data_IF_829066917359
#
_entry.id   IF_829066917359
#
_cell.length_a   1.000
_cell.length_b   1.000
_cell.length_c   1.000
_cell.angle_alpha   90.00
_cell.angle_beta   90.00
_cell.angle_gamma   90.00
#
_symmetry.space_group_name_H-M   'P 1'
#
loop_
_entity.id
_entity.type
_entity.pdbx_description
1 polymer ?
#
# COMPACT_ATOMS: atom_id res chain seq x y z
N UNK A 1 -44.90 49.74 13.03
CA UNK A 1 -43.57 48.54 13.86
C UNK A 1 -43.99 47.03 13.58
N UNK A 2 -43.20 46.99 12.04
CA UNK A 2 -43.47 45.59 11.48
C UNK A 2 -41.81 44.90 12.51
N UNK A 3 -42.51 43.94 12.65
CA UNK A 3 -40.92 43.10 13.66
C UNK A 3 -40.17 42.09 12.43
N UNK A 4 -39.37 42.61 12.67
CA UNK A 4 -37.38 42.07 12.06
C UNK A 4 -37.53 40.71 12.52
N UNK A 5 -37.49 39.96 11.80
CA UNK A 5 -37.33 38.65 11.40
C UNK A 5 -35.68 38.19 11.39
N UNK A 6 -35.16 37.59 12.65
CA UNK A 6 -34.05 37.52 12.78
C UNK A 6 -33.77 36.42 12.47
N UNK A 7 -33.16 35.66 10.71
CA UNK A 7 -32.93 34.43 10.52
C UNK A 7 -31.15 33.98 11.12
N UNK A 8 -31.22 32.72 11.55
CA UNK A 8 -30.38 32.51 12.12
C UNK A 8 -29.13 32.39 11.43
N UNK A 9 -27.87 32.45 11.02
CA UNK A 9 -27.22 32.75 10.53
C UNK A 9 -26.45 31.10 10.28
N UNK A 10 -26.82 29.89 9.67
CA UNK A 10 -26.48 28.86 9.75
C UNK A 10 -25.13 28.83 9.10
N UNK A 11 -24.40 28.37 10.77
CA UNK A 11 -23.25 28.12 10.76
C UNK A 11 -22.78 26.65 9.82
N UNK A 12 -22.27 27.43 8.57
CA UNK A 12 -21.59 26.44 7.86
C UNK A 12 -20.54 25.48 9.03
N UNK A 13 -20.62 24.04 8.70
CA UNK A 13 -19.65 23.80 10.12
C UNK A 13 -18.35 23.27 8.74
N UNK A 14 -17.57 24.20 8.64
CA UNK A 14 -16.31 23.94 8.03
C UNK A 14 -16.09 22.70 8.23
N UNK A 15 -15.62 21.85 7.29
CA UNK A 15 -15.36 20.55 7.73
C UNK A 15 -14.00 20.55 8.18
N UNK A 16 -13.89 20.44 9.44
CA UNK A 16 -12.41 20.21 10.00
C UNK A 16 -11.76 18.98 9.47
N UNK A 17 -10.46 19.19 8.87
CA UNK A 17 -9.83 17.99 8.62
C UNK A 17 -9.69 17.92 6.91
N UNK A 18 -9.07 17.16 6.35
CA UNK A 18 -8.47 17.25 4.80
C UNK A 18 -9.47 16.52 4.07
N UNK A 19 -9.34 16.97 2.51
CA UNK A 19 -10.52 16.51 1.83
C UNK A 19 -10.22 14.94 0.97
N UNK A 20 -11.32 14.47 0.92
CA UNK A 20 -11.20 13.09 0.19
C UNK A 20 -11.87 13.12 -1.75
N UNK A 21 -11.02 12.72 -2.51
CA UNK A 21 -11.72 12.87 -3.42
C UNK A 21 -10.87 12.10 -4.59
N UNK A 22 -11.95 10.97 -5.62
CA UNK A 22 -11.96 10.03 -6.23
C UNK A 22 -11.77 10.82 -8.26
N UNK A 23 -10.65 10.34 -8.29
CA UNK A 23 -10.04 10.90 -9.75
C UNK A 23 -9.69 10.14 -10.66
N UNK A 24 -9.59 9.79 -12.09
CA UNK A 24 -8.73 9.25 -12.70
C UNK A 24 -7.62 9.32 -14.01
N UNK A 25 -6.93 9.13 -14.16
CA UNK A 25 -6.51 9.34 -15.45
C UNK A 25 -6.22 8.24 -16.21
N UNK A 26 -5.04 8.65 -17.52
CA UNK A 26 -4.87 7.70 -18.42
C UNK A 26 -3.29 7.22 -17.94
N UNK A 27 -3.41 5.69 -17.75
CA UNK A 27 -2.45 5.01 -17.63
C UNK A 27 -1.79 4.33 -19.06
N UNK A 28 -0.86 4.98 -19.20
CA UNK A 28 0.20 4.84 -20.97
C UNK A 28 0.44 3.03 -21.02
N UNK A 29 1.12 2.89 -19.50
CA UNK A 29 1.78 1.50 -19.26
C UNK A 29 0.23 0.74 -19.48
N UNK A 30 -0.84 0.82 -18.93
CA UNK A 30 -1.67 -0.06 -18.92
C UNK A 30 -2.60 0.15 -20.34
N UNK A 31 -2.59 1.40 -21.27
CA UNK A 31 -3.71 1.39 -21.82
C UNK A 31 -4.80 1.73 -21.51
N UNK A 32 -5.29 2.17 -20.89
CA UNK A 32 -6.83 2.28 -20.06
C UNK A 32 -6.54 3.63 -18.73
N UNK A 33 -7.73 4.20 -18.63
CA UNK A 33 -7.97 4.67 -17.34
C UNK A 33 -8.05 4.01 -15.75
N UNK A 34 -7.27 4.46 -15.19
CA UNK A 34 -7.16 4.22 -14.04
C UNK A 34 -8.01 4.90 -13.04
N UNK A 35 -8.61 4.51 -11.97
CA UNK A 35 -8.69 5.63 -10.77
C UNK A 35 -7.69 5.35 -9.71
N UNK A 36 -7.83 6.82 -9.21
CA UNK A 36 -7.16 6.67 -7.51
C UNK A 36 -8.04 7.44 -6.58
N UNK A 37 -8.32 7.30 -5.04
CA UNK A 37 -8.28 8.11 -4.57
C UNK A 37 -7.08 8.98 -3.82
N UNK A 38 -7.59 10.09 -3.74
CA UNK A 38 -6.92 11.17 -3.09
C UNK A 38 -6.91 12.18 -1.76
N UNK A 39 -6.06 11.90 -1.02
CA UNK A 39 -6.31 12.41 0.33
C UNK A 39 -5.45 13.46 0.39
N UNK A 40 -6.39 14.82 0.59
CA UNK A 40 -5.43 16.35 0.68
C UNK A 40 -5.40 17.12 2.00
N UNK A 41 -4.45 17.18 2.53
CA UNK A 41 -4.50 17.91 4.01
C UNK A 41 -5.15 19.08 4.19
N UNK A 42 -5.58 19.56 5.34
CA UNK A 42 -7.07 20.77 5.58
C UNK A 42 -5.66 21.87 4.98
N UNK A 43 -6.26 22.66 4.57
CA UNK A 43 -5.83 24.13 3.64
C UNK A 43 -4.87 23.63 2.99
N UNK A 44 -5.38 22.56 2.01
CA UNK A 44 -3.99 22.27 0.72
C UNK A 44 -4.45 23.74 0.00
N UNK A 45 -5.67 23.97 -0.50
CA UNK A 45 -6.05 24.77 -1.12
C UNK A 45 -5.47 26.59 -0.74
N UNK A 46 -5.21 26.71 0.14
CA UNK A 46 -5.12 28.03 0.73
C UNK A 46 -3.29 28.75 0.82
N UNK A 47 -2.66 27.41 0.61
CA UNK A 47 -1.13 27.32 0.43
C UNK A 47 -1.10 27.63 -0.84
N UNK A 48 0.74 27.50 -0.92
CA UNK A 48 1.65 27.33 -2.00
C UNK A 48 2.31 25.75 -1.85
N UNK A 49 2.71 25.25 -0.41
CA UNK A 49 3.30 24.38 -0.08
C UNK A 49 3.27 23.06 -0.87
N UNK A 50 3.97 22.64 -0.96
CA UNK A 50 4.74 20.86 -1.31
C UNK A 50 4.85 20.03 -0.32
N UNK A 51 3.96 18.96 -0.32
CA UNK A 51 3.80 17.57 0.50
C UNK A 51 4.31 16.91 0.22
N UNK A 52 5.28 16.01 1.33
CA UNK A 52 5.38 14.49 1.27
C UNK A 52 4.38 13.63 0.55
N UNK A 53 4.42 12.51 0.12
CA UNK A 53 3.80 11.41 -0.64
C UNK A 53 3.11 10.19 -0.27
N UNK A 54 2.04 9.65 0.20
CA UNK A 54 2.46 7.81 0.64
C UNK A 54 1.43 7.43 -0.34
N UNK A 55 1.90 6.27 -1.11
CA UNK A 55 0.80 5.86 -1.87
C UNK A 55 0.15 4.32 -0.91
N UNK A 56 -0.80 3.98 -1.19
CA UNK A 56 -1.45 2.64 0.02
C UNK A 56 -2.20 2.26 -1.25
N UNK A 57 -2.01 0.79 -1.06
CA UNK A 57 -2.64 -0.07 -1.64
C UNK A 57 -3.07 -1.31 -1.24
N UNK A 58 -4.50 -1.53 -1.63
CA UNK A 58 -4.71 -2.88 -0.92
C UNK A 58 -5.13 -3.91 -2.76
N UNK A 59 -6.18 -3.79 -2.97
CA UNK A 59 -7.22 -3.92 -4.23
C UNK A 59 -7.54 -2.72 -5.11
N UNK A 60 -8.76 -2.08 -4.61
CA UNK A 60 -9.11 -0.99 -5.19
C UNK A 60 -8.60 0.38 -4.22
N UNK A 61 -8.30 1.89 -5.34
CA UNK A 61 -7.89 2.66 -4.90
C UNK A 61 -9.21 3.10 -3.76
N UNK A 62 -10.01 2.66 -3.37
CA UNK A 62 -11.03 3.65 -2.30
C UNK A 62 -10.93 2.87 -0.85
N UNK A 63 -10.61 1.61 -0.76
CA UNK A 63 -10.48 0.36 0.38
C UNK A 63 -10.20 1.17 1.53
N UNK A 64 -8.78 2.09 1.25
CA UNK A 64 -8.45 3.06 2.50
C UNK A 64 -9.36 3.92 3.11
N UNK A 65 -9.95 4.62 2.32
CA UNK A 65 -11.11 5.73 2.33
C UNK A 65 -12.24 5.73 2.27
N UNK A 66 -12.99 4.58 2.14
CA UNK A 66 -14.05 3.63 1.84
C UNK A 66 -14.83 3.14 3.44
N UNK A 67 -15.46 4.12 3.91
CA UNK A 67 -16.11 3.97 5.13
C UNK A 67 -16.97 2.96 5.44
N UNK A 68 -17.37 2.26 4.15
CA UNK A 68 -18.42 1.16 4.19
C UNK A 68 -17.73 0.00 3.48
N UNK A 69 -16.52 -0.56 3.73
CA UNK A 69 -15.70 -1.36 2.99
C UNK A 69 -15.88 -2.83 3.77
N UNK A 70 -15.49 -2.92 4.84
CA UNK A 70 -15.60 -3.58 5.76
C UNK A 70 -16.32 -2.64 7.93
N UNK A 71 -17.33 -3.58 8.13
CA UNK A 71 -18.33 -3.37 9.11
C UNK A 71 -17.06 -3.20 10.41
N UNK A 72 -16.09 -3.99 10.50
CA UNK A 72 -15.03 -3.77 11.78
C UNK A 72 -14.52 -2.28 11.37
N UNK A 73 -14.55 -1.78 10.58
CA UNK A 73 -13.82 -0.02 11.03
C UNK A 73 -14.65 0.40 11.66
N UNK A 74 -15.56 0.80 11.74
CA UNK A 74 -17.14 1.55 12.51
C UNK A 74 -17.31 2.71 12.12
N UNK A 75 -16.60 2.85 10.73
CA UNK A 75 -16.61 4.13 9.70
C UNK A 75 -15.09 5.00 9.48
N UNK A 76 -14.66 4.68 10.78
CA UNK A 76 -12.95 5.18 10.38
C UNK A 76 -12.48 4.46 8.91
N UNK A 77 -11.75 5.53 8.53
CA UNK A 77 -10.66 5.61 7.25
C UNK A 77 -9.73 6.43 7.78
N UNK A 78 -9.11 5.92 6.58
CA UNK A 78 -7.67 6.48 6.35
C UNK A 78 -7.22 8.11 6.42
N UNK A 79 -8.44 8.80 6.89
CA UNK A 79 -8.82 9.88 6.58
C UNK A 79 -8.65 10.13 7.38
N UNK A 80 -9.36 9.90 8.32
CA UNK A 80 -9.97 9.75 9.91
C UNK A 80 -8.58 10.30 10.45
N UNK A 81 -7.46 8.74 10.60
CA UNK A 81 -6.57 8.61 10.93
C UNK A 81 -5.26 9.39 10.39
N UNK A 82 -5.46 10.36 9.72
CA UNK A 82 -4.53 11.19 9.18
C UNK A 82 -5.00 12.75 9.89
N UNK A 83 -6.55 12.99 9.87
CA UNK A 83 -6.57 14.01 10.31
C UNK A 83 -6.38 14.48 11.93
N UNK A 84 -6.32 13.14 12.25
CA UNK A 84 -6.08 12.76 14.08
C UNK A 84 -4.74 13.16 14.38
N UNK A 85 -3.92 12.43 13.27
CA UNK A 85 -2.43 12.49 13.58
C UNK A 85 -1.87 13.50 13.36
N UNK A 86 -2.23 14.64 12.11
CA UNK A 86 -2.13 16.21 11.96
C UNK A 86 -2.65 16.87 13.17
N UNK A 87 -3.72 16.91 13.53
CA UNK A 87 -4.32 17.58 14.59
C UNK A 87 -3.71 17.55 15.92
N UNK A 88 -3.37 16.82 16.01
CA UNK A 88 -2.33 16.21 17.06
C UNK A 88 -1.09 16.72 17.55
N UNK A 89 -0.46 16.91 15.92
CA UNK A 89 1.35 16.89 15.93
C UNK A 89 2.04 15.79 15.55
N UNK A 90 1.49 14.66 16.02
CA UNK A 90 2.05 13.37 15.97
C UNK A 90 2.93 13.43 14.50
N UNK A 91 1.88 14.05 13.17
CA UNK A 91 3.04 14.23 12.17
C UNK A 91 2.25 15.48 11.34
N UNK A 92 3.05 15.92 10.51
CA UNK A 92 2.71 16.89 9.87
C UNK A 92 1.67 16.74 8.66
N UNK A 93 1.35 17.39 7.45
CA UNK A 93 0.80 17.05 6.42
C UNK A 93 1.65 16.54 5.48
N UNK A 94 0.88 15.67 4.62
CA UNK A 94 1.12 14.82 3.35
C UNK A 94 -0.16 14.26 2.96
N UNK A 95 0.37 14.22 1.43
CA UNK A 95 -0.79 13.36 0.44
C UNK A 95 -1.03 12.03 0.37
N UNK A 96 -1.85 11.64 0.53
CA UNK A 96 -2.18 10.24 1.01
C UNK A 96 -3.30 9.74 -0.55
N UNK A 97 -2.37 8.62 -1.54
CA UNK A 97 -2.71 8.22 -2.70
C UNK A 97 -3.50 6.87 -2.29
N UNK A 98 -4.74 6.38 -2.36
CA UNK A 98 -5.19 5.14 -2.51
C UNK A 98 -4.94 4.79 -4.11
N UNK A 99 -4.44 3.25 -4.35
CA UNK A 99 -4.79 2.65 -5.81
C UNK A 99 -5.05 2.11 -5.94
N UNK A 100 -5.58 1.52 -7.07
CA UNK A 100 -6.06 0.55 -7.73
C UNK A 100 -5.45 -0.30 -8.04
N UNK A 101 -4.78 -1.73 -7.41
CA UNK A 101 -4.10 -2.91 -8.19
C UNK A 101 -4.68 -4.18 -8.52
N UNK A 102 -6.12 -4.03 -8.69
CA UNK A 102 -6.81 -5.06 -8.92
C UNK A 102 -7.30 -4.83 -10.58
N UNK A 103 -8.39 -5.95 -11.04
CA UNK A 103 -9.50 -5.73 -11.59
C UNK A 103 -10.44 -4.69 -11.60
N UNK A 104 -11.60 -4.41 -12.17
CA UNK A 104 -12.89 -3.76 -11.49
C UNK A 104 -13.60 -4.43 -10.67
N UNK A 105 -13.60 -5.59 -11.05
CA UNK A 105 -14.58 -6.38 -10.14
C UNK A 105 -13.84 -7.29 -8.85
N UNK A 106 -12.56 -6.86 -8.86
CA UNK A 106 -11.48 -7.37 -7.87
C UNK A 106 -11.05 -9.14 -7.80
N UNK A 107 -11.45 -9.68 -9.18
CA UNK A 107 -11.49 -10.73 -9.67
C UNK A 107 -10.25 -11.18 -9.97
N UNK A 108 -9.29 -10.29 -9.89
CA UNK A 108 -7.64 -10.45 -10.44
C UNK A 108 -7.09 -9.52 -9.71
N UNK A 109 -6.26 -9.98 -8.92
CA UNK A 109 -5.07 -9.50 -8.66
C UNK A 109 -4.19 -8.87 -9.33
N UNK A 110 -3.61 -7.70 -9.54
CA UNK A 110 -2.49 -7.11 -10.24
C UNK A 110 -1.17 -7.02 -9.79
N UNK A 111 -1.38 -7.16 -8.56
CA UNK A 111 0.12 -7.26 -7.46
C UNK A 111 0.68 -6.04 -8.07
N UNK A 112 0.94 -5.45 -8.51
CA UNK A 112 2.31 -4.19 -9.25
C UNK A 112 3.15 -5.29 -10.11
N UNK A 113 2.85 -6.11 -10.71
CA UNK A 113 3.86 -6.86 -11.77
C UNK A 113 3.32 -6.48 -12.95
N UNK A 114 4.29 -6.86 -13.87
CA UNK A 114 4.13 -7.02 -15.86
C UNK A 114 3.42 -8.16 -15.65
N UNK A 115 2.31 -8.22 -16.28
CA UNK A 115 1.81 -9.87 -15.90
C UNK A 115 2.01 -10.75 -17.55
N UNK A 116 2.33 -11.72 -16.98
CA UNK A 116 2.58 -12.80 -17.91
C UNK A 116 1.23 -13.06 -19.01
N UNK A 117 0.50 -13.01 -18.57
CA UNK A 117 -1.08 -13.52 -19.24
C UNK A 117 -1.93 -12.78 -19.14
N UNK A 118 -1.79 -11.48 -19.55
CA UNK A 118 -3.07 -10.28 -19.06
C UNK A 118 -4.41 -10.90 -20.19
N UNK A 119 -3.94 -11.75 -20.98
CA UNK A 119 -4.94 -11.86 -22.15
C UNK A 119 -6.09 -13.21 -21.53
N UNK A 120 -5.59 -13.64 -20.46
CA UNK A 120 -5.85 -14.82 -20.05
C UNK A 120 -7.63 -14.85 -18.74
N UNK A 121 -7.84 -13.18 -19.50
CA UNK A 121 -9.00 -13.04 -18.11
C UNK A 121 -9.45 -11.93 -19.50
N UNK A 122 -10.86 -11.59 -18.60
CA UNK A 122 -11.87 -10.50 -19.82
C UNK A 122 -12.29 -9.62 -18.58
N UNK A 123 -11.85 -9.64 -17.73
CA UNK A 123 -12.05 -8.57 -16.25
C UNK A 123 -11.25 -7.17 -16.73
N UNK A 124 -12.44 -6.39 -16.64
CA UNK A 124 -11.98 -4.82 -17.18
C UNK A 124 -11.12 -4.42 -15.82
N UNK A 125 -10.16 -3.52 -16.62
CA UNK A 125 -9.11 -2.83 -15.36
C UNK A 125 -7.81 -3.65 -15.69
N UNK A 126 -7.81 -4.24 -16.34
CA UNK A 126 -6.08 -5.46 -16.55
C UNK A 126 -5.38 -4.22 -17.54
N UNK A 127 -6.32 -3.98 -18.51
CA UNK A 127 -5.53 -3.42 -19.56
C UNK A 127 -3.64 -4.54 -20.61
N UNK A 128 -3.30 -4.18 -20.82
CA UNK A 128 -2.22 -4.91 -20.64
C UNK A 128 -1.62 -5.36 -19.59
N UNK A 129 -1.86 -4.91 -18.75
CA UNK A 129 -1.02 -5.95 -17.29
C UNK A 129 0.18 -5.45 -17.15
N UNK A 130 0.62 -4.54 -17.42
CA UNK A 130 1.69 -3.33 -17.57
C UNK A 130 1.99 -2.89 -16.06
N UNK A 131 1.65 -3.32 -14.87
CA UNK A 131 1.29 -2.75 -13.31
C UNK A 131 2.60 -2.39 -12.76
N UNK A 132 3.84 -3.07 -12.76
CA UNK A 132 4.87 -2.46 -12.39
C UNK A 132 5.28 -1.25 -12.64
N UNK A 133 5.05 -0.80 -14.44
CA UNK A 133 5.35 0.12 -15.16
C UNK A 133 4.12 1.15 -14.67
N UNK A 134 3.34 0.98 -14.54
CA UNK A 134 1.77 1.80 -14.09
C UNK A 134 2.56 2.35 -13.00
N UNK A 135 2.77 1.43 -11.71
CA UNK A 135 3.27 1.79 -10.54
C UNK A 135 4.39 2.99 -10.41
N UNK A 136 5.44 2.46 -11.57
CA UNK A 136 6.88 2.84 -11.17
C UNK A 136 6.83 4.30 -11.95
N UNK A 137 6.55 4.70 -13.25
CA UNK A 137 6.54 5.31 -14.26
C UNK A 137 4.99 6.30 -14.03
N UNK A 138 4.05 5.50 -14.50
CA UNK A 138 2.67 6.89 -14.90
C UNK A 138 2.19 7.34 -13.81
N UNK A 139 1.84 6.35 -12.35
CA UNK A 139 1.40 6.82 -11.71
C UNK A 139 2.06 8.06 -11.03
N UNK A 140 3.40 7.55 -10.50
CA UNK A 140 4.51 8.82 -9.84
C UNK A 140 4.60 9.55 -10.77
N UNK A 141 4.23 9.82 -12.10
CA UNK A 141 4.54 11.12 -12.58
C UNK A 141 3.18 11.72 -12.84
N UNK A 142 2.40 11.17 -13.09
CA UNK A 142 1.05 12.06 -12.71
C UNK A 142 0.56 12.88 -11.45
N UNK A 143 1.33 12.22 -10.46
CA UNK A 143 0.72 12.74 -9.10
C UNK A 143 1.92 13.55 -8.60
N UNK A 144 2.72 13.54 -9.15
CA UNK A 144 3.95 14.63 -9.25
C UNK A 144 3.75 16.23 -10.21
N UNK A 145 3.40 15.98 -11.10
CA UNK A 145 2.29 16.53 -12.49
C UNK A 145 1.55 17.34 -11.49
N UNK A 146 0.55 16.84 -11.35
CA UNK A 146 -0.88 17.53 -10.62
C UNK A 146 -1.07 17.85 -9.48
N UNK A 147 -0.46 17.51 -8.65
CA UNK A 147 -0.45 17.83 -7.52
C UNK A 147 1.10 18.25 -6.99
N UNK A 148 0.51 19.30 -5.91
CA UNK A 148 1.89 19.81 -4.97
C UNK A 148 2.46 18.87 -3.77
N UNK A 149 3.31 17.49 -4.46
CA UNK A 149 4.24 16.66 -4.38
C UNK A 149 5.25 17.38 -4.18
N UNK A 150 6.31 16.59 -3.14
CA UNK A 150 7.64 16.48 -3.33
C UNK A 150 8.52 16.00 -4.35
N UNK A 151 8.76 16.05 -5.47
CA UNK A 151 8.90 15.12 -5.92
C UNK A 151 10.45 14.43 -6.40
N UNK A 152 10.62 13.88 -5.14
CA UNK A 152 11.90 13.19 -4.46
C UNK A 152 11.13 11.88 -3.92
N UNK A 153 12.60 10.96 -4.06
CA UNK A 153 12.61 9.73 -3.17
C UNK A 153 12.71 9.74 -2.08
N UNK A 154 13.02 10.93 -1.63
CA UNK A 154 13.14 11.13 0.46
C UNK A 154 12.05 11.67 1.21
N UNK A 155 10.69 12.01 0.02
CA UNK A 155 9.34 12.64 0.31
C UNK A 155 8.49 11.65 -0.36
N UNK A 156 9.12 10.69 -0.55
CA UNK A 156 7.90 9.79 -0.79
C UNK A 156 8.01 8.05 -0.35
N UNK A 157 6.93 7.78 0.16
CA UNK A 157 6.65 6.38 0.66
C UNK A 157 5.65 5.37 -0.28
N UNK A 158 5.69 4.44 -0.28
CA UNK A 158 4.24 3.43 -0.30
C UNK A 158 4.08 2.29 0.88
N UNK A 159 2.78 2.22 1.30
CA UNK A 159 2.37 1.58 2.06
C UNK A 159 0.93 0.38 1.43
N UNK A 160 1.15 -0.44 1.98
CA UNK A 160 -0.11 -1.56 2.01
C UNK A 160 -1.20 -2.52 2.90
N UNK A 161 -1.83 -2.77 2.59
CA UNK A 161 -2.61 -4.06 3.38
C UNK A 161 -2.52 -5.36 2.70
N UNK A 162 -2.99 -6.84 3.51
CA UNK A 162 -2.50 -7.99 2.92
C UNK A 162 -1.89 -7.97 1.21
N UNK A 163 -2.04 -8.21 0.26
CA UNK A 163 -1.67 -8.42 -0.81
C UNK A 163 -1.12 -7.03 -1.63
N UNK A 164 -1.90 -5.59 -1.04
CA UNK A 164 -1.09 -4.44 -1.08
C UNK A 164 0.63 -4.35 -0.23
N UNK A 165 0.72 -5.21 0.77
CA UNK A 165 1.15 -4.86 1.85
C UNK A 165 2.64 -5.99 0.84
N UNK A 166 2.20 -6.68 0.34
CA UNK A 166 3.72 -7.38 -0.37
C UNK A 166 3.57 -6.89 -1.88
N UNK A 167 2.51 -6.02 -2.39
CA UNK A 167 3.14 -5.60 -3.37
C UNK A 167 4.35 -3.92 -2.89
N UNK A 168 3.78 -3.59 -1.80
CA UNK A 168 4.74 -2.39 -0.80
C UNK A 168 5.99 -2.74 -0.40
N UNK A 169 5.97 -4.05 -0.28
CA UNK A 169 7.49 -4.31 -0.08
C UNK A 169 8.60 -4.80 -1.16
N UNK A 170 7.66 -5.76 -2.29
CA UNK A 170 8.20 -5.66 -3.56
C UNK A 170 8.82 -4.48 -4.01
N UNK A 171 7.86 -3.70 -4.33
CA UNK A 171 8.26 -1.94 -4.90
C UNK A 171 9.87 -1.54 -4.15
N UNK A 172 9.36 -1.60 -2.80
CA UNK A 172 10.47 -0.78 -2.45
C UNK A 172 12.07 -2.06 -1.98
N UNK A 173 12.04 -2.82 -2.24
CA UNK A 173 13.49 -3.70 -2.47
C UNK A 173 13.45 -4.14 -3.91
N UNK A 174 12.43 -4.26 -4.82
CA UNK A 174 12.72 -4.11 -6.42
C UNK A 174 13.19 -2.09 -7.04
N UNK A 175 12.75 -1.49 -6.35
CA UNK A 175 12.76 0.05 -6.82
C UNK A 175 13.34 1.17 -5.77
N UNK A 176 14.36 0.55 -4.98
CA UNK A 176 14.70 1.00 -3.84
C UNK A 176 14.97 3.11 -4.11
N UNK A 177 15.47 3.30 -5.77
CA UNK A 177 15.58 4.74 -5.92
C UNK A 177 14.03 5.10 -6.30
N UNK A 178 13.04 4.52 -6.09
CA UNK A 178 11.72 5.79 -6.00
C UNK A 178 11.06 5.74 -4.38
N UNK A 179 11.02 4.85 -3.33
CA UNK A 179 10.59 5.32 -2.36
C UNK A 179 11.67 5.06 -1.15
N UNK A 180 11.56 5.78 -0.31
CA UNK A 180 12.31 6.13 1.34
C UNK A 180 12.02 5.39 2.30
N UNK A 181 10.22 4.87 2.31
CA UNK A 181 9.73 4.58 3.25
C UNK A 181 9.02 3.35 2.90
N UNK A 182 8.68 2.53 3.33
CA UNK A 182 7.78 1.02 2.94
C UNK A 182 6.75 0.77 3.82
N UNK A 183 5.74 0.40 3.94
CA UNK A 183 4.89 -0.08 5.00
C UNK A 183 4.17 -1.30 4.61
N UNK A 184 3.73 -2.15 5.25
CA UNK A 184 3.37 -3.51 5.05
C UNK A 184 2.07 -3.83 6.17
N UNK A 185 0.69 -3.74 6.39
CA UNK A 185 0.53 -4.47 7.17
C UNK A 185 -0.45 -6.21 6.89
N UNK A 186 0.20 -6.43 7.62
CA UNK A 186 -0.19 -8.37 7.20
C UNK A 186 -0.51 -8.50 5.94
N UNK A 187 1.06 -8.70 5.57
CA UNK A 187 1.60 -8.37 3.64
C UNK A 187 1.25 -9.97 3.69
N UNK A 188 0.69 -10.75 2.34
CA UNK A 188 0.84 -11.79 2.11
C UNK A 188 2.54 -11.96 1.15
N UNK A 189 3.12 -11.84 1.76
CA UNK A 189 4.40 -12.28 1.38
C UNK A 189 5.12 -13.18 0.78
N UNK A 190 5.75 -14.05 -0.16
CA UNK A 190 6.31 -15.11 -0.86
C UNK A 190 7.20 -15.61 -0.25
N UNK A 191 6.81 -17.21 -0.11
CA UNK A 191 8.46 -18.19 0.47
C UNK A 191 9.75 -18.03 -0.30
N UNK A 192 11.04 -18.00 -0.03
CA UNK A 192 12.02 -17.78 -0.91
C UNK A 192 12.38 -18.90 -1.98
N UNK A 193 11.74 -20.33 -1.69
CA UNK A 193 11.50 -21.13 -2.10
C UNK A 193 10.66 -21.34 -3.39
N UNK A 194 9.54 -20.45 -2.64
CA UNK A 194 8.15 -20.95 -3.30
C UNK A 194 7.67 -22.41 -2.81
N UNK A 195 8.23 -22.55 -1.96
CA UNK A 195 7.65 -23.90 -0.86
C UNK A 195 6.61 -22.85 0.18
N UNK A 196 4.96 -22.84 -0.05
CA UNK A 196 3.99 -21.91 0.73
C UNK A 196 4.31 -23.20 1.38
N UNK A 197 4.79 -23.98 2.22
CA UNK A 197 4.48 -25.22 2.63
C UNK A 197 5.68 -25.11 4.00
N UNK A 198 5.29 -24.31 4.80
CA UNK A 198 5.21 -24.67 6.54
C UNK A 198 3.95 -25.45 7.10
N UNK A 199 3.43 -26.16 5.97
CA UNK A 199 2.63 -27.47 5.99
C UNK A 199 2.25 -27.42 7.34
N UNK A 200 1.67 -27.34 8.58
CA UNK A 200 0.92 -27.71 9.05
C UNK A 200 -0.30 -28.46 8.48
N UNK A 201 -0.36 -29.36 8.43
CA UNK A 201 -1.54 -29.74 7.44
C UNK A 201 -3.31 -29.49 7.20
N UNK A 202 -3.01 -28.51 8.19
CA UNK A 202 -4.06 -28.13 8.87
C UNK A 202 -4.86 -26.25 7.54
N UNK A 203 -3.23 -25.77 6.81
CA UNK A 203 -3.86 -24.56 5.82
C UNK A 203 -4.30 -25.23 4.70
N UNK A 204 -5.74 -24.61 4.20
CA UNK A 204 -6.11 -24.76 3.20
C UNK A 204 -5.30 -24.23 2.25
N UNK A 205 -5.23 -25.46 1.18
CA UNK A 205 -3.98 -25.25 -0.04
C UNK A 205 -4.37 -23.34 -0.88
N UNK A 206 -5.45 -23.17 -0.26
CA UNK A 206 -6.25 -21.86 -1.02
C UNK A 206 -5.43 -20.54 -1.13
N UNK A 207 -4.12 -20.72 -0.55
CA UNK A 207 -3.32 -19.14 0.05
C UNK A 207 -1.93 -20.05 -0.83
N UNK A 208 -1.52 -20.43 -1.46
CA UNK A 208 -0.69 -20.65 -2.06
C UNK A 208 0.14 -20.25 -3.31
N UNK A 209 0.93 -19.18 -3.31
CA UNK A 209 1.52 -18.46 -4.48
C UNK A 209 1.33 -19.27 -6.08
N UNK A 210 1.69 -20.41 -5.79
CA UNK A 210 1.72 -21.63 -6.72
C UNK A 210 0.76 -22.56 -7.07
N UNK A 211 -0.59 -22.60 -6.09
CA UNK A 211 -1.24 -23.84 -6.38
C UNK A 211 -2.54 -23.16 -6.59
N UNK A 212 -2.91 -21.90 -6.33
CA UNK A 212 -4.27 -21.05 -6.62
C UNK A 212 -4.56 -20.49 -7.97
N UNK A 213 -5.27 -20.70 -8.25
CA UNK A 213 -6.04 -19.81 -9.71
C UNK A 213 -5.28 -18.12 -9.49
N UNK A 214 -5.77 -18.35 -8.80
CA UNK A 214 -5.74 -16.43 -8.10
C UNK A 214 -4.86 -15.88 -8.53
N UNK A 215 -3.62 -16.33 -8.85
CA UNK A 215 -2.21 -15.56 -9.61
C UNK A 215 -1.91 -16.04 -10.95
N UNK A 216 -2.81 -17.00 -11.89
CA UNK A 216 -2.03 -17.56 -12.95
C UNK A 216 -2.20 -16.55 -13.99
N UNK A 217 -2.74 -15.24 -14.02
CA UNK A 217 -2.79 -14.07 -14.88
C UNK A 217 -1.79 -13.53 -14.82
N UNK A 218 -1.50 -13.43 -13.49
CA UNK A 218 -0.51 -12.80 -13.27
C UNK A 218 1.42 -13.32 -13.76
N UNK A 219 1.55 -14.70 -13.09
CA UNK A 219 2.68 -15.87 -13.04
C UNK A 219 2.19 -16.79 -14.20
N UNK A 220 1.61 -17.22 -15.06
CA UNK A 220 1.39 -17.86 -15.67
C UNK A 220 0.29 -19.52 -15.32
N UNK A 221 0.07 -19.98 -16.09
CA UNK A 221 -0.37 -21.54 -15.59
C UNK A 221 0.59 -22.73 -16.67
N UNK A 222 1.32 -23.56 -16.03
CA UNK A 222 1.35 -23.65 -14.92
C UNK A 222 2.76 -22.37 -14.03
N UNK A 223 2.72 -22.26 -12.85
CA UNK A 223 3.41 -20.80 -12.18
C UNK A 223 4.95 -20.93 -12.86
N UNK A 224 5.31 -19.56 -14.00
CA UNK A 224 6.43 -19.44 -14.20
C UNK A 224 7.64 -19.28 -13.12
N UNK A 225 8.13 -19.73 -12.07
CA UNK A 225 8.72 -19.99 -11.23
C UNK A 225 10.24 -18.54 -11.51
N UNK A 226 10.98 -18.91 -12.74
CA UNK A 226 11.63 -18.26 -12.91
C UNK A 226 11.35 -16.74 -12.38
N UNK A 227 10.24 -16.72 -13.69
CA UNK A 227 9.54 -15.12 -13.74
C UNK A 227 9.05 -14.85 -12.04
N UNK A 228 8.26 -15.89 -11.49
CA UNK A 228 7.62 -15.13 -10.12
C UNK A 228 8.95 -14.63 -9.77
N UNK A 229 10.40 -15.38 -9.18
CA UNK A 229 11.61 -14.88 -8.78
C UNK A 229 12.22 -13.49 -8.74
N UNK A 230 11.67 -13.08 -9.83
CA UNK A 230 11.63 -11.26 -10.57
C UNK A 230 10.81 -10.50 -9.52
N UNK A 231 9.58 -10.55 -8.86
CA UNK A 231 8.88 -9.76 -7.77
C UNK A 231 8.93 -10.64 -6.67
N UNK A 232 9.74 -11.93 -6.23
CA UNK A 232 9.27 -11.72 -4.54
C UNK A 232 10.97 -11.10 -4.18
N UNK A 233 10.18 -10.43 -2.97
CA UNK A 233 11.47 -9.55 -2.37
C UNK A 233 13.09 -10.42 -1.57
N UNK A 234 12.51 -11.95 -1.50
CA UNK A 234 13.64 -12.20 -0.43
C UNK A 234 14.68 -12.63 -1.56
N UNK A 235 13.57 -13.61 -3.03
CA UNK A 235 14.70 -13.56 -3.74
C UNK A 235 15.91 -12.53 -4.96
N UNK A 236 15.37 -11.14 -4.61
CA UNK A 236 15.66 -10.35 -4.70
C UNK A 236 16.45 -9.84 -4.08
N UNK A 237 16.23 -9.46 -2.96
CA UNK A 237 17.24 -9.78 -1.80
C UNK A 237 19.11 -10.11 -1.76
N UNK A 238 18.14 -11.46 -1.84
CA UNK A 238 19.39 -13.17 -1.87
C UNK A 238 20.77 -12.81 -3.15
N UNK A 239 20.24 -12.13 -4.09
CA UNK A 239 20.64 -11.76 -5.38
C UNK A 239 21.08 -10.56 -5.44
N UNK A 240 20.74 -9.59 -4.60
CA UNK A 240 21.62 -8.29 -4.57
C UNK A 240 22.67 -7.74 -5.23
N UNK A 241 23.06 -7.16 -6.44
CA UNK A 241 24.55 -6.61 -6.23
C UNK A 241 24.74 -5.49 -4.68
N UNK A 242 25.92 -5.70 -4.40
CA UNK A 242 26.25 -5.14 -2.94
C UNK A 242 26.00 -3.83 -3.18
N UNK A 243 25.80 -2.73 -4.40
CA UNK A 243 25.45 -1.31 -4.35
C UNK A 243 23.79 -1.29 -4.04
N UNK A 244 23.43 -2.19 -5.13
CA UNK A 244 21.71 -2.70 -4.60
C UNK A 244 21.73 -2.84 -3.47
N UNK A 245 22.03 -3.49 -2.94
CA UNK A 245 21.59 -3.70 -1.39
C UNK A 245 22.24 -2.56 -0.48
N UNK A 246 22.83 -1.80 -0.89
CA UNK A 246 23.02 -0.96 0.20
C UNK A 246 22.05 0.60 0.17
N UNK A 247 21.44 -0.02 -1.63
CA UNK A 247 20.24 1.15 -1.82
C UNK A 247 18.67 0.94 -0.86
N UNK A 248 18.86 -0.99 -1.09
CA UNK A 248 17.71 -1.49 -0.10
C UNK A 248 17.94 -1.23 0.95
N UNK A 249 18.64 -1.58 1.95
CA UNK A 249 19.27 -0.63 3.18
C UNK A 249 19.14 0.71 3.75
N UNK A 250 18.86 1.94 2.69
CA UNK A 250 18.29 3.29 2.98
C UNK A 250 16.62 3.27 2.43
N UNK A 251 16.28 2.11 2.43
CA UNK A 251 14.78 2.05 2.45
C UNK A 251 14.46 2.12 4.11
N UNK A 252 13.72 2.60 4.78
CA UNK A 252 12.96 2.65 5.89
C UNK A 252 11.96 1.68 5.70
N UNK A 253 11.85 -0.40 5.96
CA UNK A 253 10.61 -0.23 6.57
C UNK A 253 9.63 -0.37 7.68
N UNK A 254 8.51 -0.62 7.39
CA UNK A 254 7.46 -0.70 8.63
C UNK A 254 6.38 -2.23 8.58
N UNK A 255 7.10 -3.09 9.23
CA UNK A 255 6.35 -4.54 8.40
C UNK A 255 5.68 -4.63 9.80
N UNK A 256 4.26 -4.57 9.82
CA UNK A 256 3.66 -5.60 11.10
C UNK A 256 3.12 -6.41 10.28
N UNK A 257 2.30 -7.62 11.10
CA UNK A 257 1.19 -8.61 11.40
C UNK A 257 -0.02 -8.45 11.93
N UNK A 258 -0.85 -9.25 11.55
CA UNK A 258 -2.21 -9.20 12.31
C UNK A 258 -1.30 -10.87 13.55
N UNK A 259 -1.82 -10.95 14.38
CA UNK A 259 -1.61 -11.87 15.58
C UNK A 259 -2.76 -13.04 15.27
N UNK A 260 -3.43 -12.96 14.46
CA UNK A 260 -4.47 -14.04 13.47
C UNK A 260 -5.30 -13.46 12.54
N UNK A 261 -4.59 -14.41 11.55
CA UNK A 261 -5.26 -14.06 10.16
C UNK A 261 -6.20 -14.93 9.51
N UNK A 262 -6.82 -15.29 9.84
CA UNK A 262 -7.41 -16.92 9.56
C UNK A 262 -6.99 -18.14 9.03
N UNK A 263 -5.75 -18.41 9.61
CA UNK A 263 -5.03 -19.41 8.69
C UNK A 263 -4.19 -18.97 7.38
N UNK A 264 -3.87 -17.84 6.99
CA UNK A 264 -3.59 -17.65 5.80
C UNK A 264 -2.04 -17.78 6.03
N UNK A 265 -1.34 -17.72 6.64
CA UNK A 265 0.24 -17.90 7.03
C UNK A 265 0.59 -16.31 7.28
N UNK A 266 -0.03 -15.41 7.12
CA UNK A 266 0.62 -14.16 6.57
C UNK A 266 1.97 -13.85 7.83
N UNK A 267 1.35 -13.72 9.10
CA UNK A 267 2.58 -13.93 10.39
C UNK A 267 4.01 -14.82 10.15
N UNK A 268 3.83 -15.40 9.74
CA UNK A 268 4.88 -16.94 9.21
C UNK A 268 5.71 -15.99 8.32
N UNK A 269 5.15 -15.30 7.16
CA UNK A 269 5.65 -14.38 5.84
C UNK A 269 6.15 -13.95 6.67
N UNK A 270 5.39 -12.60 7.21
CA UNK A 270 6.13 -11.52 7.58
C UNK A 270 7.51 -11.85 8.74
N UNK A 271 7.29 -12.96 9.56
CA UNK A 271 8.50 -13.14 10.54
C UNK A 271 9.56 -14.18 9.32
N UNK A 272 9.21 -14.81 8.40
CA UNK A 272 10.28 -15.51 7.67
C UNK A 272 11.12 -14.09 6.39
N UNK A 273 10.24 -12.95 5.89
CA UNK A 273 11.04 -11.65 5.32
C UNK A 273 12.10 -11.38 6.32
N UNK A 274 11.66 -11.20 7.68
CA UNK A 274 12.08 -10.19 8.81
C UNK A 274 13.26 -10.99 8.78
N UNK A 275 13.31 -12.43 9.00
CA UNK A 275 14.48 -13.49 9.32
C UNK A 275 15.15 -12.90 8.05
N UNK A 276 15.42 -13.21 6.74
CA UNK A 276 16.20 -12.38 5.86
C UNK A 276 16.27 -11.07 5.85
N UNK A 277 15.50 -10.08 5.94
CA UNK A 277 16.22 -8.53 6.35
C UNK A 277 17.35 -8.48 7.37
N UNK A 278 17.31 -9.46 8.20
CA UNK A 278 18.08 -9.37 9.54
C UNK A 278 19.77 -9.67 9.06
N UNK A 279 19.60 -11.23 8.28
CA UNK A 279 20.81 -11.76 7.57
C UNK A 279 21.47 -10.59 6.59
N UNK A 280 20.45 -9.76 5.88
CA UNK A 280 21.42 -8.59 4.60
C UNK A 280 21.17 -7.33 5.83
N UNK A 281 21.13 -7.50 7.24
CA UNK A 281 21.52 -5.64 7.86
C UNK A 281 20.04 -5.44 7.54
N UNK A 282 19.33 -5.20 6.96
CA UNK A 282 18.27 -4.31 6.47
C UNK A 282 17.11 -4.30 8.25
N UNK A 283 16.88 -3.17 8.40
CA UNK A 283 15.85 -3.25 9.49
C UNK A 283 14.69 -2.82 9.56
N UNK A 284 13.90 -3.97 10.15
CA UNK A 284 12.20 -3.50 10.40
C UNK A 284 12.24 -1.91 11.65
N UNK A 285 11.54 -0.99 11.52
CA UNK A 285 11.19 -0.25 12.44
C UNK A 285 10.76 -0.27 13.54
N UNK A 286 9.91 -1.13 13.57
CA UNK A 286 9.61 -2.10 14.75
C UNK A 286 10.01 -3.20 15.94
N UNK A 287 10.33 -3.61 16.70
CA UNK A 287 10.68 -4.40 17.22
C UNK A 287 9.80 -5.87 17.52
N UNK A 288 8.67 -5.90 17.31
CA UNK A 288 7.73 -7.03 17.31
C UNK A 288 7.20 -6.64 15.97
N UNK A 289 6.51 -8.16 15.32
CA UNK A 289 6.18 -8.08 14.10
C UNK A 289 4.54 -8.06 14.66
N UNK A 290 4.29 -8.32 15.45
CA UNK A 290 2.54 -8.30 15.56
C UNK A 290 1.73 -6.66 15.62
N UNK A 291 1.10 -6.15 15.22
CA UNK A 291 0.58 -4.79 15.63
C UNK A 291 0.15 -5.12 16.97
N UNK A 292 -0.50 -5.66 17.61
CA UNK A 292 -1.01 -6.27 18.89
C UNK A 292 -1.25 -7.50 19.15
N UNK A 293 -1.26 -8.29 20.60
CA UNK A 293 -1.63 -9.24 20.48
C UNK A 293 -2.79 -10.59 20.16
N UNK A 294 -4.04 -9.27 19.56
CA UNK A 294 -5.26 -9.25 19.35
C UNK A 294 -5.21 -9.05 17.88
N UNK A 295 -4.32 -8.51 17.31
CA UNK A 295 -4.67 -8.61 15.88
C UNK A 295 -5.10 -8.84 14.42
N UNK A 296 -6.15 -8.56 13.87
CA UNK A 296 -7.12 -9.84 12.83
C UNK A 296 -6.70 -8.82 11.70
N UNK A 297 -6.37 -9.95 10.76
CA UNK A 297 -7.01 -9.55 9.33
C UNK A 297 -8.29 -8.41 8.93
N UNK A 298 -8.25 -7.39 9.15
CA UNK A 298 -9.17 -6.47 9.18
C UNK A 298 -9.06 -5.59 9.34
N UNK A 299 -10.37 -4.22 8.65
CA UNK A 299 -9.69 -3.06 8.20
C UNK A 299 -9.99 -1.94 9.70
N UNK A 300 -10.18 -2.72 10.51
CA UNK A 300 -10.07 -2.44 11.98
C UNK A 300 -8.75 -1.80 12.41
N UNK A 301 -8.08 -3.05 11.96
CA UNK A 301 -6.50 -3.26 12.68
C UNK A 301 -5.56 -2.50 11.54
N UNK A 302 -6.24 -2.63 10.09
CA UNK A 302 -5.62 -1.98 9.28
C UNK A 302 -5.61 -0.08 9.51
N UNK A 303 -6.49 0.29 10.34
CA UNK A 303 -6.47 1.59 10.53
C UNK A 303 -5.98 1.63 11.77
N UNK A 304 -5.52 0.93 12.52
CA UNK A 304 -4.63 0.93 13.89
C UNK A 304 -2.78 1.17 13.46
N UNK A 305 -3.27 0.09 12.36
CA UNK A 305 -1.66 0.51 11.78
C UNK A 305 -1.44 1.07 11.38
N UNK A 306 -2.10 1.53 10.76
CA UNK A 306 -1.66 3.52 9.64
C UNK A 306 -1.53 4.38 10.49
N UNK A 307 -2.46 4.07 11.94
CA UNK A 307 -1.51 5.60 12.77
C UNK A 307 -0.60 5.22 13.53
N UNK A 308 0.21 3.86 13.57
CA UNK A 308 1.83 3.61 13.70
C UNK A 308 2.64 4.04 12.22
N UNK A 309 1.78 3.44 11.06
CA UNK A 309 3.28 3.56 9.59
C UNK A 309 2.90 5.11 9.16
N UNK A 310 1.59 5.93 9.75
CA UNK A 310 1.84 7.34 9.06
C UNK A 310 2.86 7.93 10.01
N UNK A 311 3.07 7.68 11.13
CA UNK A 311 3.96 8.74 11.92
C UNK A 311 5.54 8.19 11.65
N UNK A 312 5.65 6.47 11.38
CA UNK A 312 7.51 6.36 10.49
C UNK A 312 7.22 6.65 9.13
N UNK A 313 6.68 6.77 8.40
CA UNK A 313 6.72 7.79 7.41
C UNK A 313 7.00 9.01 7.22
N UNK A 314 6.66 9.73 8.04
CA UNK A 314 6.70 11.25 8.48
C UNK A 314 8.24 11.67 9.28
N UNK A 315 8.72 10.39 10.19
CA UNK A 315 9.92 10.31 10.71
C UNK A 315 10.75 10.31 9.74
N UNK A 316 10.34 9.26 8.67
CA UNK A 316 11.04 9.03 7.48
C UNK A 316 11.91 10.45 6.88
N UNK A 317 10.51 10.88 6.52
CA UNK A 317 10.40 12.10 5.63
C UNK A 317 11.49 13.14 6.05
N UNK A 318 11.25 13.57 7.68
CA UNK A 318 11.82 14.15 8.27
C UNK A 318 13.36 14.15 8.57
N UNK A 319 14.07 13.02 8.70
CA UNK A 319 15.41 13.07 8.45
C UNK A 319 15.90 13.13 7.09
N UNK A 320 15.39 12.86 6.36
CA UNK A 320 16.12 13.03 5.05
C UNK A 320 15.96 14.70 4.26
#
# INVERSE_FOLDING_TARGET
MAPSFFIPKFLYHSHIGGSVVLKKFYASSLGIEKHYTLYLPEGYDETHERYPVVFFLRGHEREWFNAREDSSRNGRTLKHVADELIASGKTGKMILVGISTASVDNSVPCLGVNMLNPHATRAEGVGTGRYEDYLTHDLIQHIDSTYRTIPSRKKRGIDGFSLGGYTAVMMGVKHPDLFCSVGSYDGTHMWYDFDDVRHDDELPDDYTWVRTDFFKVAFGEPRDIAYMKQYNPLNLLMNAPPDELEKIKSVQFHILAAAYDGNKGNIERAEHLLEFFEKKGIKNSFSDVKLTPTALHDWHHANLYAEKTLQKHWQAFSKL
#
